data_IF_354806306833
#
_entry.id   IF_354806306833
#
_cell.length_a   1.000
_cell.length_b   1.000
_cell.length_c   1.000
_cell.angle_alpha   90.00
_cell.angle_beta   90.00
_cell.angle_gamma   90.00
#
_symmetry.space_group_name_H-M   'P 1'
#
loop_
_entity.id
_entity.type
_entity.pdbx_description
1 polymer ?
#
# COMPACT_ATOMS: atom_id res chain seq x y z
N UNK A 1 -1.31 1.19 -16.28
CA UNK A 1 -0.42 0.68 -15.21
C UNK A 1 0.84 1.60 -14.96
N UNK A 2 0.93 2.25 -13.94
CA UNK A 2 1.76 2.82 -13.30
C UNK A 2 1.93 2.41 -12.16
N UNK A 3 3.18 2.12 -12.22
CA UNK A 3 4.32 1.65 -10.76
C UNK A 3 4.62 3.04 -10.22
N UNK A 4 4.46 3.27 -9.11
CA UNK A 4 4.79 3.94 -8.08
C UNK A 4 5.58 3.83 -6.57
N UNK A 5 6.86 3.89 -7.01
CA UNK A 5 7.39 3.93 -5.61
C UNK A 5 7.49 5.20 -4.84
N UNK A 6 7.09 4.43 -3.80
CA UNK A 6 6.13 5.83 -2.31
C UNK A 6 7.57 6.36 -1.71
N UNK A 7 8.61 6.72 -2.58
CA UNK A 7 9.82 7.16 -1.85
C UNK A 7 9.00 8.95 -1.98
N UNK A 8 8.29 9.03 -2.55
CA UNK A 8 8.07 10.60 -2.59
C UNK A 8 6.45 11.15 -2.35
N UNK A 9 6.10 11.84 -2.10
CA UNK A 9 4.97 12.39 -2.03
C UNK A 9 4.08 12.50 -3.49
N UNK A 10 3.17 11.75 -3.77
CA UNK A 10 2.70 12.43 -5.09
C UNK A 10 1.70 13.27 -5.16
N UNK A 11 1.61 14.44 -6.13
CA UNK A 11 0.47 15.17 -5.74
C UNK A 11 -0.67 15.12 -6.79
N UNK A 12 -1.11 14.09 -7.13
CA UNK A 12 -2.37 13.54 -7.36
C UNK A 12 -3.43 12.49 -6.31
N UNK A 13 -4.92 12.90 -6.41
CA UNK A 13 -5.52 12.13 -5.59
C UNK A 13 -6.62 11.32 -6.48
N UNK A 14 -6.64 10.28 -5.97
CA UNK A 14 -7.93 9.79 -6.62
C UNK A 14 -7.67 9.36 -7.98
N UNK A 15 -6.51 8.83 -8.91
CA UNK A 15 -6.16 9.63 -9.99
C UNK A 15 -5.72 7.59 -10.64
N UNK A 16 -5.49 6.97 -9.43
CA UNK A 16 -4.64 5.67 -10.36
C UNK A 16 -5.72 4.38 -10.01
N UNK A 17 -6.00 3.49 -11.08
CA UNK A 17 -6.73 2.50 -10.79
C UNK A 17 -6.24 1.15 -10.36
N UNK A 18 -4.80 1.06 -9.90
CA UNK A 18 -4.02 0.51 -9.47
C UNK A 18 -2.52 1.14 -8.82
N UNK A 19 -2.40 0.03 -7.57
CA UNK A 19 -0.69 0.64 -7.00
C UNK A 19 -0.45 -0.67 -6.65
N UNK A 20 0.99 -0.40 -6.83
CA UNK A 20 1.63 -1.91 -6.53
C UNK A 20 2.46 -0.95 -5.23
N UNK A 21 2.74 -1.97 -4.05
CA UNK A 21 3.77 -1.68 -3.04
C UNK A 21 4.81 -3.10 -2.97
N UNK A 22 5.69 -2.83 -3.60
CA UNK A 22 6.56 -4.71 -3.49
C UNK A 22 7.69 -4.47 -2.55
N UNK A 23 7.72 -5.20 -1.87
CA UNK A 23 8.97 -5.56 -0.46
C UNK A 23 9.40 -4.19 -0.26
N UNK A 24 8.78 -3.47 -0.19
CA UNK A 24 9.51 -2.12 0.19
C UNK A 24 8.86 -1.51 2.00
N UNK A 25 7.72 -2.01 2.23
CA UNK A 25 7.01 -1.84 3.61
C UNK A 25 7.55 -2.56 4.79
N UNK A 26 8.38 -3.40 4.15
CA UNK A 26 9.23 -3.74 6.09
C UNK A 26 10.19 -2.59 6.10
N UNK A 27 10.84 -2.04 5.46
CA UNK A 27 12.05 -1.17 5.73
C UNK A 27 11.30 0.46 6.20
N UNK A 28 9.85 0.65 5.75
CA UNK A 28 9.55 1.65 6.38
C UNK A 28 9.14 1.39 7.58
N UNK A 29 9.50 2.67 8.56
CA UNK A 29 9.21 2.87 9.64
C UNK A 29 8.00 3.40 9.70
N UNK A 30 7.16 4.28 9.31
CA UNK A 30 5.73 4.73 9.18
C UNK A 30 5.31 3.78 8.08
N UNK A 31 4.39 3.03 8.11
CA UNK A 31 4.22 1.95 7.68
C UNK A 31 2.54 2.50 7.13
N UNK A 32 1.78 2.72 8.45
CA UNK A 32 0.74 3.51 8.07
C UNK A 32 0.13 4.92 7.22
N UNK A 33 1.38 5.68 7.26
CA UNK A 33 1.58 6.73 6.40
C UNK A 33 1.85 6.29 4.55
N UNK A 34 2.39 5.18 4.60
CA UNK A 34 2.46 4.89 3.22
C UNK A 34 1.21 4.35 2.75
N UNK A 35 0.93 3.15 3.55
CA UNK A 35 -0.92 2.56 3.22
C UNK A 35 -2.32 3.99 3.23
N UNK A 36 -2.17 5.16 4.01
CA UNK A 36 -2.71 6.02 3.73
C UNK A 36 -2.80 7.06 2.46
N UNK A 37 -1.21 6.88 2.40
CA UNK A 37 -0.90 7.12 0.69
C UNK A 37 -1.18 6.98 -0.41
N UNK A 38 -0.94 4.99 -0.69
CA UNK A 38 -1.19 4.48 -1.46
C UNK A 38 -3.27 4.43 -1.68
N UNK A 39 -4.19 4.61 -0.50
CA UNK A 39 -5.26 4.70 -0.23
C UNK A 39 -6.10 5.92 -1.30
N UNK A 40 -5.07 7.26 -0.48
CA UNK A 40 -5.18 8.80 -1.14
C UNK A 40 -5.28 8.80 -2.76
N UNK A 41 -4.03 7.91 -3.15
CA UNK A 41 -4.13 8.28 -4.46
C UNK A 41 -4.83 6.95 -5.26
N UNK A 42 -5.28 6.39 -4.92
CA UNK A 42 -6.42 5.45 -5.56
C UNK A 42 -7.81 5.84 -5.79
N UNK A 43 -8.27 5.62 -6.86
CA UNK A 43 -9.74 5.84 -7.30
C UNK A 43 -10.39 5.10 -6.04
N UNK A 44 -11.91 5.66 -5.58
CA UNK A 44 -13.21 4.30 -4.47
C UNK A 44 -12.48 3.14 -5.64
N UNK A 45 -12.48 2.22 -4.77
CA UNK A 45 -12.64 0.85 -5.19
C UNK A 45 -11.96 -0.04 -6.45
N UNK A 46 -10.59 0.70 -6.35
CA UNK A 46 -9.65 0.19 -6.81
C UNK A 46 -8.71 -0.43 -6.14
N UNK A 47 -7.49 -1.01 -6.50
CA UNK A 47 -6.88 -2.30 -6.07
C UNK A 47 -5.32 -1.84 -5.62
N UNK A 48 -4.75 -2.13 -4.12
CA UNK A 48 -3.87 -1.70 -3.77
C UNK A 48 -2.94 -3.43 -3.81
N UNK A 49 -2.21 -3.93 -4.74
CA UNK A 49 -1.47 -5.03 -4.79
C UNK A 49 0.08 -4.55 -3.63
N UNK A 50 0.22 -5.40 -2.66
CA UNK A 50 1.47 -5.16 -1.36
C UNK A 50 1.97 -6.69 -1.51
N UNK A 51 3.23 -6.12 -1.48
CA UNK A 51 3.76 -7.50 -0.99
C UNK A 51 5.14 -7.29 0.07
N UNK A 52 5.64 -7.84 0.54
CA UNK A 52 6.96 -8.28 1.85
C UNK A 52 7.38 -9.53 2.14
N UNK A 53 8.10 -9.36 2.81
CA UNK A 53 8.64 -10.67 2.80
C UNK A 53 8.11 -11.37 4.15
N UNK A 54 7.84 -12.92 3.88
CA UNK A 54 7.21 -13.87 5.21
C UNK A 54 7.67 -13.19 6.62
N UNK A 55 8.12 -12.02 7.15
CA UNK A 55 7.93 -12.06 8.78
C UNK A 55 7.51 -11.12 9.38
N UNK A 56 6.85 -11.64 10.55
CA UNK A 56 5.94 -10.64 11.68
C UNK A 56 4.43 -10.24 11.31
N UNK A 57 4.33 -10.26 9.85
CA UNK A 57 3.00 -9.14 9.27
C UNK A 57 1.51 -9.99 9.65
N UNK A 58 1.28 -10.88 9.94
CA UNK A 58 -0.06 -11.27 9.70
C UNK A 58 -0.33 -11.13 11.07
N UNK A 59 0.28 -10.45 12.57
CA UNK A 59 -0.39 -9.62 13.34
C UNK A 59 -0.73 -8.28 13.03
N UNK A 60 0.37 -7.51 12.58
CA UNK A 60 -0.14 -6.17 12.25
C UNK A 60 -1.51 -5.98 11.26
N UNK A 61 -1.48 -6.96 10.51
CA UNK A 61 -2.70 -6.47 9.30
C UNK A 61 -3.66 -7.24 9.54
N UNK A 62 -4.17 -7.49 10.66
CA UNK A 62 -5.60 -7.97 11.67
C UNK A 62 -6.44 -6.58 11.61
N UNK A 63 -5.56 -5.37 12.28
CA UNK A 63 -6.36 -4.31 12.35
C UNK A 63 -6.59 -3.31 11.39
N UNK A 64 -5.93 -3.54 9.97
CA UNK A 64 -6.13 -3.01 9.40
C UNK A 64 -7.75 -2.35 8.37
N UNK A 65 -7.89 -0.86 8.12
CA UNK A 65 -9.37 -1.23 7.40
C UNK A 65 -8.94 -1.52 6.21
N UNK A 66 -8.03 -2.02 5.86
CA UNK A 66 -8.12 -2.54 4.33
C UNK A 66 -8.21 -4.56 4.49
N UNK A 67 -8.94 -4.93 3.32
CA UNK A 67 -9.51 -5.90 3.33
C UNK A 67 -8.01 -7.10 2.54
N UNK A 68 -7.30 -7.67 3.17
CA UNK A 68 -5.80 -8.06 2.58
C UNK A 68 -5.34 -9.12 2.40
N UNK A 69 -5.30 -9.95 0.84
CA UNK A 69 -5.70 -10.87 0.56
C UNK A 69 -3.90 -11.43 0.37
N UNK A 70 -3.77 -12.77 1.33
CA UNK A 70 -1.94 -13.10 0.98
C UNK A 70 -2.26 -14.20 0.07
N UNK A 71 -1.57 -14.18 -1.17
CA UNK A 71 -1.93 -15.83 -1.91
C UNK A 71 -0.42 -16.40 -1.59
#
# INVERSE_FOLDING_TARGET
MTFVALEKIFPLDNCFDYVVCSEVLEHISDKLMVLRECYRVLKSGQILLLTTPRTGLIEDFKKSPFDIYYR
#
